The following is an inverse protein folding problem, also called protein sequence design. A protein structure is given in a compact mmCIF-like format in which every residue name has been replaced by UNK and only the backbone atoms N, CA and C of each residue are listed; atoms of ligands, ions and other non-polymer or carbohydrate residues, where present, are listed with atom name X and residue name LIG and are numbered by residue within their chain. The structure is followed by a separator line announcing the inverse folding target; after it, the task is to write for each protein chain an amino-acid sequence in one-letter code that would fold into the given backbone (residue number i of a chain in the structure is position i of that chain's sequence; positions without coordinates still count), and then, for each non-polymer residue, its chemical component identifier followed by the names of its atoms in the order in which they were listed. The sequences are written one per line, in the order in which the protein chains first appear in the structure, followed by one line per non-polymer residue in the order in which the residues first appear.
data_IF_829514323705
#
_entry.id   IF_829514323705
#
_cell.length_a   1.000
_cell.length_b   1.000
_cell.length_c   1.000
_cell.angle_alpha   90.00
_cell.angle_beta   90.00
_cell.angle_gamma   90.00
#
_symmetry.space_group_name_H-M   'P 1'
#
loop_
_entity.id
_entity.type
_entity.pdbx_description
1 polymer ?
#
# COMPACT_ATOMS: atom_id res chain seq x y z
N UNK A 1 -51.62 15.42 -10.68
CA UNK A 1 -50.78 16.20 -11.84
C UNK A 1 -50.07 16.60 -12.61
N UNK A 2 -48.60 14.94 -12.34
CA UNK A 2 -47.13 15.74 -12.50
C UNK A 2 -46.41 14.92 -13.62
N UNK A 3 -47.66 13.84 -14.05
CA UNK A 3 -46.98 13.08 -14.65
C UNK A 3 -47.38 13.31 -16.31
N UNK A 4 -48.33 14.02 -16.67
CA UNK A 4 -48.48 14.49 -17.98
C UNK A 4 -47.61 15.58 -17.95
N UNK A 5 -46.89 16.57 -17.70
CA UNK A 5 -46.11 17.14 -17.99
C UNK A 5 -44.68 16.90 -18.61
N UNK A 6 -43.96 15.53 -17.85
CA UNK A 6 -43.27 14.81 -18.28
C UNK A 6 -43.19 14.56 -19.60
N UNK A 7 -44.45 13.40 -20.13
CA UNK A 7 -45.06 13.16 -21.62
C UNK A 7 -45.55 14.03 -22.25
N UNK A 8 -45.49 15.60 -22.23
CA UNK A 8 -45.70 16.18 -23.19
C UNK A 8 -44.24 17.26 -23.38
N UNK A 9 -43.10 17.43 -22.14
CA UNK A 9 -42.15 17.67 -22.63
C UNK A 9 -41.12 16.41 -23.87
N UNK A 10 -41.18 15.32 -23.39
CA UNK A 10 -40.72 14.21 -24.33
C UNK A 10 -41.42 14.15 -25.41
N UNK A 11 -43.00 14.63 -26.00
CA UNK A 11 -43.51 14.26 -26.86
C UNK A 11 -43.16 15.99 -27.57
N UNK A 12 -42.95 16.77 -26.80
CA UNK A 12 -42.68 18.04 -27.83
C UNK A 12 -41.01 17.72 -28.73
N UNK A 13 -40.36 17.35 -27.79
CA UNK A 13 -38.95 16.63 -28.46
C UNK A 13 -39.11 16.14 -29.59
N UNK A 14 -40.24 14.59 -29.47
CA UNK A 14 -39.71 14.09 -30.39
C UNK A 14 -40.35 14.75 -31.58
N UNK A 15 -41.28 15.34 -31.52
CA UNK A 15 -42.03 16.46 -32.80
C UNK A 15 -41.38 17.36 -33.48
N UNK A 16 -40.62 18.21 -32.79
CA UNK A 16 -39.03 18.93 -33.17
C UNK A 16 -38.30 18.24 -33.68
N UNK A 17 -38.21 16.76 -33.79
CA UNK A 17 -36.95 15.45 -34.70
C UNK A 17 -37.85 15.44 -35.79
N UNK A 18 -39.17 15.41 -36.04
CA UNK A 18 -39.84 14.72 -36.81
C UNK A 18 -39.74 15.26 -38.29
N UNK A 19 -39.89 16.61 -38.45
CA UNK A 19 -39.89 17.34 -39.82
C UNK A 19 -38.97 18.68 -39.96
N UNK A 20 -37.34 18.06 -40.01
CA UNK A 20 -36.48 18.62 -40.81
C UNK A 20 -35.05 17.87 -40.79
N UNK A 21 -34.87 17.90 -41.98
CA UNK A 21 -33.19 17.33 -42.47
C UNK A 21 -32.12 16.85 -41.09
N UNK A 22 -32.08 15.81 -41.13
CA UNK A 22 -31.69 15.06 -39.90
C UNK A 22 -30.26 15.62 -39.67
N UNK A 23 -29.45 16.08 -40.75
CA UNK A 23 -28.42 16.34 -41.05
C UNK A 23 -27.90 17.60 -40.25
N UNK A 24 -28.58 18.43 -40.10
CA UNK A 24 -28.62 19.64 -39.86
C UNK A 24 -28.23 19.73 -38.59
N UNK A 25 -29.89 19.10 -37.66
CA UNK A 25 -29.97 18.87 -36.35
C UNK A 25 -28.50 18.02 -35.84
N UNK A 26 -28.00 17.31 -36.52
CA UNK A 26 -26.59 16.20 -36.02
C UNK A 26 -25.51 17.40 -35.85
N UNK A 27 -25.12 18.13 -37.27
CA UNK A 27 -24.32 18.98 -36.92
C UNK A 27 -24.49 20.36 -35.77
N UNK A 28 -25.87 20.85 -35.70
CA UNK A 28 -26.01 21.19 -34.31
C UNK A 28 -25.33 20.96 -32.62
N UNK A 29 -25.86 19.62 -33.01
CA UNK A 29 -25.58 19.21 -31.93
C UNK A 29 -24.28 18.53 -31.64
N UNK A 30 -23.76 18.41 -32.73
CA UNK A 30 -21.87 18.19 -32.69
C UNK A 30 -21.25 19.57 -31.99
N UNK A 31 -21.61 20.80 -32.81
CA UNK A 31 -21.08 21.78 -32.35
C UNK A 31 -21.67 22.27 -31.12
N UNK A 32 -22.81 22.21 -29.99
CA UNK A 32 -23.04 22.14 -29.14
C UNK A 32 -22.57 20.93 -27.90
N UNK A 33 -21.94 20.20 -28.20
CA UNK A 33 -21.00 19.07 -27.95
C UNK A 33 -19.98 19.23 -27.80
N UNK A 34 -19.86 19.45 -28.76
CA UNK A 34 -17.91 20.29 -28.85
C UNK A 34 -18.08 21.37 -27.94
N UNK A 35 -18.39 22.00 -27.82
CA UNK A 35 -18.86 23.78 -27.03
C UNK A 35 -18.93 22.94 -26.01
N UNK A 36 -19.86 22.09 -25.15
CA UNK A 36 -19.80 21.50 -23.68
C UNK A 36 -18.23 20.86 -23.74
N UNK A 37 -17.98 20.91 -24.49
CA UNK A 37 -16.66 19.20 -24.39
C UNK A 37 -15.32 19.83 -24.36
N UNK A 38 -15.36 21.37 -24.72
CA UNK A 38 -14.27 22.47 -24.94
C UNK A 38 -14.45 23.32 -23.64
N UNK A 39 -15.93 23.47 -23.09
CA UNK A 39 -16.07 24.23 -21.54
C UNK A 39 -15.82 22.95 -20.15
N UNK A 40 -15.57 21.77 -20.48
CA UNK A 40 -15.67 20.47 -19.34
C UNK A 40 -13.85 20.70 -19.83
N UNK A 41 -13.33 20.20 -20.89
CA UNK A 41 -12.20 20.28 -21.29
C UNK A 41 -10.70 21.53 -20.84
N UNK A 42 -11.69 22.32 -20.97
CA UNK A 42 -10.84 23.89 -20.13
C UNK A 42 -10.83 23.79 -18.84
N UNK A 43 -11.96 23.73 -17.90
CA UNK A 43 -12.41 23.66 -16.90
C UNK A 43 -11.55 22.48 -16.25
N UNK A 44 -11.41 20.93 -17.17
CA UNK A 44 -11.03 19.89 -15.94
C UNK A 44 -9.20 20.19 -16.60
N UNK A 45 -8.86 20.73 -18.07
CA UNK A 45 -7.65 21.35 -17.88
C UNK A 45 -6.57 22.29 -17.04
N UNK A 46 -8.01 22.60 -16.07
CA UNK A 46 -7.13 24.22 -15.74
C UNK A 46 -7.43 23.50 -13.48
N UNK A 47 -8.08 22.08 -13.56
CA UNK A 47 -7.80 21.25 -12.67
C UNK A 47 -6.53 20.41 -12.61
N UNK A 48 -6.58 19.89 -13.97
CA UNK A 48 -5.37 18.99 -14.12
C UNK A 48 -4.30 19.69 -14.41
N UNK A 49 -4.04 20.88 -14.28
CA UNK A 49 -2.98 22.02 -14.17
C UNK A 49 -2.23 22.59 -12.98
N UNK A 50 -3.52 22.64 -12.09
CA UNK A 50 -3.36 22.55 -10.45
C UNK A 50 -2.96 22.13 -9.93
N UNK A 51 -3.50 21.00 -10.26
CA UNK A 51 -2.87 18.94 -9.95
C UNK A 51 -1.67 18.83 -10.44
N UNK A 52 -1.06 19.22 -11.45
CA UNK A 52 0.23 19.20 -12.03
C UNK A 52 1.13 20.32 -11.80
N UNK A 53 0.84 21.67 -11.12
CA UNK A 53 1.76 22.61 -10.80
C UNK A 53 2.54 21.92 -9.28
N UNK A 54 1.95 21.01 -8.97
CA UNK A 54 2.77 20.79 -7.32
C UNK A 54 3.54 19.76 -7.67
N UNK A 55 3.64 18.73 -9.21
CA UNK A 55 3.91 17.32 -9.53
C UNK A 55 5.30 17.51 -10.10
N UNK A 56 5.75 18.44 -10.63
CA UNK A 56 7.05 18.11 -11.97
C UNK A 56 8.37 18.32 -10.91
N UNK A 57 8.37 18.92 -9.67
CA UNK A 57 9.70 18.80 -8.82
C UNK A 57 9.39 17.57 -7.68
N UNK A 58 8.53 16.81 -7.23
CA UNK A 58 7.94 15.97 -6.51
C UNK A 58 7.72 14.61 -7.38
N UNK A 59 7.73 14.64 -8.43
CA UNK A 59 7.50 13.55 -9.56
C UNK A 59 8.72 12.60 -9.51
N UNK A 60 9.72 13.46 -10.38
CA UNK A 60 11.07 12.87 -10.03
C UNK A 60 11.48 11.63 -8.94
N UNK A 61 11.03 12.22 -7.43
CA UNK A 61 11.84 11.66 -6.32
C UNK A 61 10.51 10.48 -6.21
N UNK A 62 9.47 10.76 -6.13
CA UNK A 62 8.34 9.87 -6.28
C UNK A 62 8.71 8.91 -7.03
N UNK A 63 8.96 8.71 -8.22
CA UNK A 63 9.16 7.87 -8.84
C UNK A 63 10.70 6.76 -8.48
N UNK A 64 11.71 7.46 -8.13
CA UNK A 64 12.74 6.62 -7.80
C UNK A 64 12.51 6.46 -6.12
N UNK A 65 12.04 6.96 -5.15
CA UNK A 65 11.47 6.43 -3.95
C UNK A 65 10.65 5.19 -4.05
N UNK A 66 9.63 5.21 -4.89
CA UNK A 66 8.55 3.70 -4.82
C UNK A 66 9.53 3.39 -5.46
N UNK A 67 10.24 3.27 -6.40
CA UNK A 67 11.20 1.86 -7.47
C UNK A 67 11.65 1.38 -6.11
N UNK A 68 12.81 1.96 -5.60
CA UNK A 68 13.96 1.66 -4.14
C UNK A 68 12.42 1.01 -3.51
N UNK A 69 11.39 1.29 -2.54
CA UNK A 69 10.55 0.64 -2.04
C UNK A 69 9.62 -0.55 -2.40
N UNK A 70 9.35 -0.84 -4.12
CA UNK A 70 9.47 -2.01 -4.27
C UNK A 70 10.42 -2.92 -4.28
N UNK A 71 11.46 -2.86 -4.36
CA UNK A 71 12.69 -3.15 -4.59
C UNK A 71 13.20 -3.73 -3.56
N UNK A 72 12.85 -2.93 -2.34
CA UNK A 72 13.35 -3.47 -0.49
C UNK A 72 12.49 -4.39 0.06
N UNK A 73 11.48 -4.08 -0.69
CA UNK A 73 10.08 -4.71 -0.04
C UNK A 73 10.18 -6.19 -0.74
N UNK A 74 10.53 -6.30 -1.86
CA UNK A 74 10.69 -7.88 -2.38
C UNK A 74 12.26 -8.52 -1.83
N UNK A 75 13.01 -7.73 -1.60
CA UNK A 75 14.54 -8.25 -1.24
C UNK A 75 13.84 -8.14 0.50
N UNK A 76 13.31 -7.57 0.68
CA UNK A 76 12.75 -7.68 2.65
C UNK A 76 11.67 -9.28 2.70
N UNK A 77 10.94 -9.02 2.04
CA UNK A 77 10.00 -10.48 1.55
C UNK A 77 11.08 -11.58 1.72
N UNK A 78 12.25 -11.92 1.03
CA UNK A 78 12.62 -12.97 0.41
C UNK A 78 13.67 -13.39 1.49
N UNK A 79 14.69 -12.26 2.61
CA UNK A 79 14.89 -12.55 3.82
C UNK A 79 14.02 -13.02 4.54
N UNK A 80 12.84 -12.34 4.83
CA UNK A 80 11.89 -12.90 5.73
C UNK A 80 11.72 -14.43 5.62
N UNK A 81 11.25 -14.93 4.31
CA UNK A 81 11.49 -16.08 4.41
C UNK A 81 12.33 -17.67 3.80
N UNK A 82 13.54 -16.60 3.86
CA UNK A 82 14.64 -17.49 3.94
C UNK A 82 15.45 -17.60 4.84
N UNK A 83 15.19 -16.70 6.47
CA UNK A 83 15.91 -16.69 7.72
C UNK A 83 14.62 -17.23 8.38
N UNK A 84 13.68 -17.66 7.75
CA UNK A 84 12.35 -18.46 8.45
C UNK A 84 12.14 -17.28 10.11
N UNK A 85 12.14 -15.96 9.63
CA UNK A 85 11.36 -15.33 10.49
C UNK A 85 10.18 -14.57 11.06
N UNK A 86 9.11 -15.96 10.36
CA UNK A 86 8.11 -16.10 10.78
C UNK A 86 7.98 -17.11 12.19
N UNK A 87 6.96 -17.09 12.86
CA UNK A 87 6.89 -17.16 14.23
C UNK A 87 6.41 -19.01 13.83
N UNK A 88 7.48 -19.58 14.27
CA UNK A 88 7.15 -21.32 13.89
C UNK A 88 5.94 -21.41 14.66
N UNK A 89 5.28 -22.84 13.69
CA UNK A 89 4.19 -23.71 14.29
C UNK A 89 4.08 -24.03 15.21
N UNK A 90 2.90 -24.71 16.22
CA UNK A 90 2.97 -25.11 17.24
C UNK A 90 3.31 -25.95 17.56
N UNK A 91 3.25 -27.27 16.27
CA UNK A 91 3.89 -28.66 16.13
C UNK A 91 5.87 -28.54 16.49
N UNK A 92 6.38 -27.25 15.57
CA UNK A 92 7.41 -27.00 15.78
C UNK A 92 8.10 -26.88 17.36
N UNK A 93 7.37 -26.30 17.82
CA UNK A 93 7.93 -25.40 19.41
C UNK A 93 8.05 -26.46 20.11
N UNK A 94 7.35 -27.37 19.90
CA UNK A 94 7.85 -28.36 21.13
C UNK A 94 8.62 -29.35 21.13
N UNK A 95 9.35 -29.51 19.97
CA UNK A 95 10.53 -30.23 19.71
C UNK A 95 11.52 -29.07 20.84
N UNK A 96 11.69 -27.74 19.79
CA UNK A 96 12.65 -26.95 20.60
C UNK A 96 12.65 -26.73 21.49
N UNK A 97 11.63 -26.58 22.30
CA UNK A 97 11.58 -26.14 24.06
C UNK A 97 12.11 -27.49 24.75
N UNK A 98 11.73 -28.89 24.27
CA UNK A 98 12.33 -29.83 24.80
C UNK A 98 14.27 -30.09 24.53
N UNK A 99 14.71 -29.72 23.60
CA UNK A 99 15.70 -29.44 22.98
C UNK A 99 16.59 -28.32 24.14
N UNK A 100 16.04 -27.42 24.25
CA UNK A 100 16.44 -26.06 25.17
C UNK A 100 16.88 -26.70 26.30
N UNK A 101 15.58 -27.30 26.67
CA UNK A 101 15.75 -27.87 28.48
C UNK A 101 16.73 -28.62 28.85
N UNK A 102 17.31 -29.58 27.20
CA UNK A 102 18.14 -30.57 27.64
C UNK A 102 19.39 -30.12 27.96
N UNK A 103 19.96 -28.55 27.13
CA UNK A 103 20.78 -27.88 27.04
C UNK A 103 21.59 -27.47 28.44
N UNK A 104 20.15 -26.93 29.49
CA UNK A 104 20.66 -26.26 30.70
C UNK A 104 20.10 -28.09 31.81
N UNK A 105 20.77 -29.45 30.86
CA UNK A 105 20.98 -30.03 32.30
C UNK A 105 22.62 -29.93 32.39
N UNK A 106 22.74 -30.31 33.84
CA UNK A 106 24.11 -30.08 34.60
C UNK A 106 25.19 -31.03 33.25
N UNK A 107 24.89 -32.03 33.20
CA UNK A 107 25.20 -32.73 32.47
C UNK A 107 26.26 -32.25 30.95
N UNK A 108 25.52 -31.37 30.51
CA UNK A 108 25.53 -31.18 29.11
C UNK A 108 26.37 -29.32 29.38
N UNK A 109 26.37 -28.56 30.22
CA UNK A 109 27.03 -27.53 31.15
C UNK A 109 28.28 -27.69 31.59
N UNK A 110 28.83 -28.81 31.47
CA UNK A 110 30.39 -29.45 32.04
C UNK A 110 31.08 -29.64 30.93
N UNK A 111 30.14 -29.82 29.58
CA UNK A 111 31.09 -30.34 28.55
C UNK A 111 30.97 -29.32 27.21
N UNK A 112 30.37 -28.01 27.55
CA UNK A 112 30.87 -26.95 26.63
C UNK A 112 32.45 -25.99 25.90
N UNK A 113 32.09 -26.40 24.72
CA UNK A 113 33.43 -25.89 24.18
C UNK A 113 33.70 -24.24 23.89
N UNK A 114 34.80 -23.61 24.02
CA UNK A 114 35.01 -22.20 23.78
C UNK A 114 34.16 -21.46 22.36
N UNK A 115 34.38 -22.53 21.40
CA UNK A 115 33.58 -22.26 20.25
C UNK A 115 32.15 -22.17 20.47
N UNK A 116 31.63 -23.16 21.34
CA UNK A 116 29.90 -22.93 21.69
C UNK A 116 29.63 -22.32 22.75
N UNK A 117 30.76 -21.39 23.38
CA UNK A 117 30.28 -20.67 24.45
C UNK A 117 30.30 -19.36 23.35
N UNK A 118 31.05 -19.07 22.56
CA UNK A 118 31.28 -18.24 21.56
C UNK A 118 29.79 -17.79 20.43
N UNK A 119 29.31 -19.09 20.26
CA UNK A 119 27.89 -19.10 19.15
C UNK A 119 27.17 -18.78 20.11
N UNK A 120 26.69 -19.13 21.43
CA UNK A 120 25.55 -19.16 22.78
C UNK A 120 25.70 -17.72 22.66
N UNK A 121 27.00 -16.81 22.59
CA UNK A 121 27.13 -15.62 23.27
C UNK A 121 26.14 -14.32 22.25
N UNK A 122 26.92 -14.89 20.81
CA UNK A 122 26.20 -14.18 20.00
C UNK A 122 24.71 -14.67 19.64
N UNK A 123 24.35 -15.85 19.74
CA UNK A 123 22.81 -15.74 19.84
C UNK A 123 21.68 -15.36 20.72
N UNK A 124 22.90 -14.74 21.73
CA UNK A 124 21.95 -14.48 23.20
C UNK A 124 22.31 -13.09 22.52
N UNK A 125 23.36 -12.23 22.40
CA UNK A 125 22.88 -11.34 21.63
C UNK A 125 21.79 -10.88 20.73
N UNK A 126 21.67 -11.47 19.61
CA UNK A 126 20.16 -11.49 18.28
C UNK A 126 19.08 -11.27 19.58
N UNK A 127 19.04 -12.19 20.30
CA UNK A 127 17.80 -12.58 21.09
C UNK A 127 17.67 -11.12 22.00
N UNK A 128 18.81 -11.13 22.70
CA UNK A 128 18.40 -9.48 23.59
C UNK A 128 18.12 -8.39 22.54
N UNK A 129 18.76 -7.96 21.04
CA UNK A 129 18.02 -7.29 20.23
C UNK A 129 16.56 -7.71 19.96
N UNK A 130 16.36 -8.69 19.32
CA UNK A 130 14.98 -8.80 19.20
C UNK A 130 14.03 -8.34 20.41
N UNK A 131 14.39 -8.69 21.75
CA UNK A 131 13.59 -7.93 22.83
C UNK A 131 12.91 -6.50 23.02
N UNK A 132 14.60 -5.68 22.91
CA UNK A 132 14.73 -4.30 22.81
C UNK A 132 13.61 -4.08 21.50
N UNK A 133 13.37 -4.70 20.53
CA UNK A 133 12.58 -4.19 19.14
C UNK A 133 11.33 -4.15 19.53
N UNK A 134 11.12 -5.45 20.42
CA UNK A 134 9.66 -5.43 20.87
C UNK A 134 9.08 -4.65 21.92
N UNK A 135 10.28 -4.16 22.79
CA UNK A 135 9.73 -3.05 23.78
C UNK A 135 10.00 -1.77 23.24
N UNK A 136 10.37 -1.34 21.96
CA UNK A 136 10.19 -0.39 21.02
C UNK A 136 8.69 -0.24 20.99
N UNK A 137 8.33 -1.37 19.68
CA UNK A 137 7.26 -1.32 19.36
C UNK A 137 5.89 -1.31 20.84
N UNK A 138 5.82 -2.02 21.39
CA UNK A 138 4.78 -2.62 22.70
C UNK A 138 5.04 -0.64 23.28
N UNK A 139 6.04 0.20 23.60
CA UNK A 139 5.99 1.69 24.01
C UNK A 139 5.57 2.16 22.99
N UNK A 140 5.79 2.12 21.39
CA UNK A 140 5.36 3.26 20.34
C UNK A 140 6.42 4.40 20.33
N UNK A 141 7.67 4.11 21.28
CA UNK A 141 8.40 5.16 21.47
C UNK A 141 9.87 4.94 21.11
N UNK A 142 10.67 5.34 19.94
CA UNK A 142 12.42 4.97 19.53
C UNK A 142 12.88 5.59 20.82
N UNK A 143 12.63 6.92 21.51
CA UNK A 143 13.74 7.22 22.38
C UNK A 143 13.33 7.40 23.66
N UNK A 144 13.53 6.87 24.95
CA UNK A 144 13.11 7.29 26.17
C UNK A 144 11.82 7.20 26.68
N UNK A 145 10.89 7.14 27.50
CA UNK A 145 9.56 7.51 28.14
C UNK A 145 9.87 9.52 27.75
N UNK A 146 8.44 9.75 27.06
CA UNK A 146 8.06 11.10 26.81
C UNK A 146 7.44 10.99 28.25
N UNK A 147 8.11 12.27 29.08
CA UNK A 147 7.49 12.28 30.43
C UNK A 147 7.87 13.94 30.11
#
# INVERSE_FOLDING_TARGET
MSASLFTRASTAARQLTRNVNTQELLDKSKVYANKAGVLMSNQASSLAKSAQGLSPKIGGFVDCTTYWAKVTKELAKQVYTKEQLAPPSLAEYQPARKELLKLFKTENLKNITRQDAVKATVVAIEVAGFFMIGEIIGRRNLVGYNV
#
